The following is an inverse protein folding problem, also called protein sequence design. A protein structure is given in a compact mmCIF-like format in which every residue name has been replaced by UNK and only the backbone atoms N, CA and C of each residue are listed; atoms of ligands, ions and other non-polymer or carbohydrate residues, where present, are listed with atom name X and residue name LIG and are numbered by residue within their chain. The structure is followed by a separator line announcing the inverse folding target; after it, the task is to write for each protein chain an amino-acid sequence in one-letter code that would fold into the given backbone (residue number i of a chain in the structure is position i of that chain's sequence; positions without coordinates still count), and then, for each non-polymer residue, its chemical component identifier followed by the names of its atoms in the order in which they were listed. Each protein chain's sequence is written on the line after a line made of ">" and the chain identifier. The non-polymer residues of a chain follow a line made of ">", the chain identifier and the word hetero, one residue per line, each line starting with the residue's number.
data_IF_087944983723
#
_entry.id   IF_087944983723
#
_cell.length_a   1.000
_cell.length_b   1.000
_cell.length_c   1.000
_cell.angle_alpha   90.00
_cell.angle_beta   90.00
_cell.angle_gamma   90.00
#
_symmetry.space_group_name_H-M   'P 1'
#
loop_
_entity.id
_entity.type
_entity.pdbx_description
1 polymer ?
#
# COMPACT_ATOMS: atom_id res chain seq x y z
N UNK A 1 26.47 -58.63 -7.25
CA UNK A 1 26.75 -58.09 -8.70
C UNK A 1 24.78 -57.23 -8.60
N UNK A 2 25.10 -55.49 -8.66
CA UNK A 2 23.94 -55.19 -8.53
C UNK A 2 23.62 -54.52 -10.30
N UNK A 3 22.21 -54.44 -10.41
CA UNK A 3 22.04 -53.41 -11.11
C UNK A 3 20.92 -52.22 -10.48
N UNK A 4 21.13 -51.38 -9.99
CA UNK A 4 20.31 -50.18 -9.18
C UNK A 4 19.26 -49.58 -10.46
N UNK A 5 17.88 -49.27 -10.78
CA UNK A 5 17.21 -49.07 -11.04
C UNK A 5 16.63 -47.80 -10.45
N UNK A 6 16.51 -46.57 -11.33
CA UNK A 6 16.73 -45.09 -10.99
C UNK A 6 15.13 -44.64 -10.32
N UNK A 7 14.95 -44.11 -9.65
CA UNK A 7 14.30 -43.68 -8.78
C UNK A 7 13.92 -42.12 -9.53
N UNK A 8 12.91 -42.12 -10.76
CA UNK A 8 13.01 -40.77 -11.16
C UNK A 8 12.05 -39.86 -10.47
N UNK A 9 12.86 -38.88 -9.46
CA UNK A 9 12.09 -37.97 -8.68
C UNK A 9 11.85 -36.50 -9.68
N UNK A 10 10.08 -36.68 -10.17
CA UNK A 10 9.85 -35.51 -10.74
C UNK A 10 9.70 -34.70 -9.71
N UNK A 11 10.75 -33.92 -9.70
CA UNK A 11 10.61 -32.55 -8.98
C UNK A 11 9.83 -31.15 -9.50
N UNK A 12 8.78 -30.94 -9.39
CA UNK A 12 7.76 -30.24 -9.70
C UNK A 12 8.36 -28.94 -9.03
N UNK A 13 9.11 -28.47 -10.08
CA UNK A 13 9.62 -26.80 -9.84
C UNK A 13 8.20 -25.85 -10.61
N UNK A 14 7.20 -25.87 -9.14
CA UNK A 14 6.99 -24.60 -8.73
C UNK A 14 7.41 -23.69 -8.99
N UNK A 15 7.56 -22.94 -10.18
CA UNK A 15 8.06 -21.77 -10.47
C UNK A 15 7.29 -20.79 -9.31
N UNK A 16 8.35 -20.12 -8.37
CA UNK A 16 7.89 -19.01 -7.44
C UNK A 16 7.82 -18.37 -8.45
N UNK A 17 6.41 -17.98 -8.90
CA UNK A 17 5.85 -16.84 -9.99
C UNK A 17 6.45 -15.50 -8.66
N UNK A 18 7.25 -14.52 -8.68
CA UNK A 18 7.39 -13.53 -7.99
C UNK A 18 5.86 -13.36 -7.94
N UNK A 19 4.51 -13.57 -7.02
CA UNK A 19 3.59 -13.28 -6.88
C UNK A 19 3.48 -11.73 -7.25
N UNK A 20 2.56 -11.20 -8.49
CA UNK A 20 2.45 -9.80 -8.45
C UNK A 20 1.84 -9.16 -7.17
N UNK A 21 2.53 -8.12 -7.21
CA UNK A 21 2.22 -7.20 -6.00
C UNK A 21 0.63 -6.96 -6.48
N UNK A 22 -0.66 -7.40 -5.52
CA UNK A 22 -1.94 -7.03 -5.35
C UNK A 22 -2.18 -5.97 -5.00
N UNK A 23 -3.04 -5.06 -4.83
CA UNK A 23 -2.89 -4.13 -4.88
C UNK A 23 -3.49 -3.40 -3.60
N UNK A 24 -2.97 -2.31 -3.12
CA UNK A 24 -2.86 -1.95 -1.42
C UNK A 24 -4.67 -1.38 -1.17
N UNK A 25 -5.43 -2.37 -0.20
CA UNK A 25 -6.38 -1.76 -0.14
C UNK A 25 -6.59 -0.57 1.03
N UNK A 26 -6.66 0.94 1.17
CA UNK A 26 -6.70 1.89 2.12
C UNK A 26 -7.96 2.44 1.92
N UNK A 27 -8.49 2.07 3.40
CA UNK A 27 -9.47 3.22 3.85
C UNK A 27 -9.04 4.63 3.99
N UNK A 28 -9.99 5.47 3.26
CA UNK A 28 -9.40 6.97 3.93
C UNK A 28 -10.94 7.78 4.25
N UNK A 29 -10.24 8.88 5.33
CA UNK A 29 -11.46 8.99 5.99
C UNK A 29 -11.23 10.67 5.82
N UNK A 30 -12.72 11.55 5.45
CA UNK A 30 -12.44 12.61 5.68
C UNK A 30 -11.86 13.60 7.04
N UNK A 31 -12.58 13.05 8.25
CA UNK A 31 -11.64 13.60 9.45
C UNK A 31 -10.34 12.81 10.15
N UNK A 32 -9.65 13.12 11.44
CA UNK A 32 -9.17 13.18 11.49
C UNK A 32 -9.28 11.66 12.47
N UNK A 33 -8.16 10.89 12.80
CA UNK A 33 -8.58 9.61 13.50
C UNK A 33 -9.42 8.75 13.42
N UNK A 34 -9.02 8.61 12.03
CA UNK A 34 -10.46 8.03 11.25
C UNK A 34 -12.29 7.90 11.51
N UNK A 35 -12.04 9.08 11.52
CA UNK A 35 -13.48 9.83 11.91
C UNK A 35 -14.28 10.01 10.55
N UNK A 36 -15.59 9.76 10.82
CA UNK A 36 -16.10 10.85 9.59
C UNK A 36 -16.81 10.10 8.47
N UNK A 37 -16.89 10.01 7.02
CA UNK A 37 -17.53 9.64 5.50
C UNK A 37 -15.66 8.54 5.55
N UNK A 38 -15.58 7.78 5.06
CA UNK A 38 -14.61 6.56 4.61
C UNK A 38 -15.05 6.13 2.76
N UNK A 39 -13.94 6.15 2.58
CA UNK A 39 -13.87 5.65 0.99
C UNK A 39 -12.84 4.76 0.85
N UNK A 40 -13.02 3.43 0.45
CA UNK A 40 -12.11 2.41 0.20
C UNK A 40 -11.36 2.80 -1.38
N UNK A 41 -10.04 2.47 -1.05
CA UNK A 41 -9.17 2.97 -2.49
C UNK A 41 -8.63 2.01 -2.80
N UNK A 42 -8.66 1.70 -3.95
CA UNK A 42 -7.51 0.12 -4.61
C UNK A 42 -6.28 0.79 -5.10
N UNK A 43 -5.07 0.79 -4.29
CA UNK A 43 -4.27 1.40 -5.36
C UNK A 43 -2.91 0.13 -5.76
N UNK A 44 -3.56 0.03 -6.83
CA UNK A 44 -2.34 -0.82 -7.79
C UNK A 44 -0.86 -0.66 -7.42
N UNK A 45 -0.16 -1.89 -7.81
CA UNK A 45 1.26 -1.35 -8.03
C UNK A 45 1.89 -0.42 -8.56
N UNK A 46 2.69 0.37 -8.82
CA UNK A 46 3.39 1.20 -9.95
C UNK A 46 2.54 2.39 -10.18
N UNK A 47 1.77 2.88 -9.36
CA UNK A 47 0.29 3.01 -9.54
C UNK A 47 -0.11 4.59 -9.00
N UNK A 48 -0.65 5.84 -9.43
CA UNK A 48 -1.66 6.59 -8.57
C UNK A 48 -2.97 6.71 -8.71
N UNK A 49 -3.70 6.89 -7.02
CA UNK A 49 -5.08 7.24 -7.46
C UNK A 49 -4.98 8.48 -6.61
N UNK A 50 -5.96 8.72 -7.38
CA UNK A 50 -6.93 10.73 -6.93
C UNK A 50 -8.36 9.91 -5.79
N UNK A 51 -8.17 10.34 -5.05
CA UNK A 51 -8.97 10.29 -3.74
C UNK A 51 -10.27 10.72 -4.75
N UNK A 52 -11.37 10.60 -4.31
CA UNK A 52 -12.79 11.16 -4.44
C UNK A 52 -13.12 12.61 -4.03
N UNK A 53 -12.53 12.79 -2.13
CA UNK A 53 -12.17 13.96 -1.50
C UNK A 53 -11.04 14.21 -1.17
N UNK A 54 -10.63 15.42 -0.23
CA UNK A 54 -9.54 15.59 0.40
C UNK A 54 -10.15 14.67 1.74
N UNK A 55 -9.04 13.60 2.24
CA UNK A 55 -8.76 12.88 3.22
C UNK A 55 -7.49 13.47 4.80
N UNK A 56 -8.24 13.36 5.81
CA UNK A 56 -7.24 13.32 6.86
C UNK A 56 -6.62 12.30 7.56
N UNK A 57 -7.42 11.46 7.15
CA UNK A 57 -6.64 9.96 8.02
C UNK A 57 -6.87 8.78 6.91
N UNK A 58 -6.00 7.69 7.38
CA UNK A 58 -6.26 6.86 6.68
C UNK A 58 -5.90 5.31 7.37
N UNK A 59 -6.28 4.43 6.92
CA UNK A 59 -5.83 2.74 7.51
C UNK A 59 -5.86 1.59 6.34
N UNK A 60 -5.01 0.58 6.50
CA UNK A 60 -5.10 -0.24 6.10
C UNK A 60 -6.16 -1.50 5.91
N UNK A 61 -6.60 -1.87 4.98
CA UNK A 61 -8.30 -2.90 4.96
C UNK A 61 -7.89 -4.03 3.92
N UNK A 62 -7.41 -4.49 4.32
CA UNK A 62 -6.59 -5.44 3.90
C UNK A 62 -5.19 -5.41 2.70
N UNK A 63 -4.60 -6.52 2.99
CA UNK A 63 -3.24 -6.93 2.86
C UNK A 63 -3.07 -6.21 1.37
N UNK A 64 -1.89 -4.58 1.55
CA UNK A 64 -0.88 -4.28 0.09
C UNK A 64 -0.26 -5.65 0.18
N UNK A 65 0.97 -5.68 -0.96
CA UNK A 65 2.00 -6.37 -1.23
C UNK A 65 3.05 -6.01 -0.42
N UNK A 66 3.71 -7.32 0.53
CA UNK A 66 5.38 -6.77 0.77
C UNK A 66 6.20 -5.75 -0.08
N UNK A 67 6.48 -5.22 0.55
CA UNK A 67 7.25 -4.23 0.03
C UNK A 67 6.73 -2.75 -0.87
N UNK A 68 5.28 -3.20 -1.30
CA UNK A 68 4.79 -2.00 -1.68
C UNK A 68 4.84 -0.95 -1.05
N UNK A 69 5.08 0.57 -1.42
CA UNK A 69 5.42 1.74 -0.95
C UNK A 69 4.30 2.36 -1.07
N UNK A 70 4.11 2.74 -0.42
CA UNK A 70 2.60 3.96 -0.07
C UNK A 70 2.62 5.42 -0.10
N UNK A 71 2.52 6.73 -0.65
CA UNK A 71 2.88 7.78 -0.67
C UNK A 71 1.71 8.82 -0.73
N UNK A 72 1.36 9.53 0.18
CA UNK A 72 0.19 9.99 0.48
C UNK A 72 0.09 11.54 0.05
N UNK A 73 -0.15 12.26 -0.61
CA UNK A 73 -0.23 13.49 -1.48
C UNK A 73 -1.04 14.75 -1.02
N UNK A 74 -0.75 15.76 -0.96
CA UNK A 74 -1.47 16.92 -1.01
C UNK A 74 -2.22 17.14 -2.26
N UNK A 75 -1.40 16.82 -3.49
CA UNK A 75 -1.69 17.12 -4.78
C UNK A 75 -2.41 15.80 -5.97
N UNK A 76 -2.78 16.03 -7.19
CA UNK A 76 -3.42 15.08 -7.55
C UNK A 76 -2.32 14.18 -8.05
N UNK A 77 -2.30 13.23 -8.77
CA UNK A 77 -1.69 12.21 -9.61
C UNK A 77 -1.38 12.75 -11.29
N UNK A 78 -0.16 13.85 -10.67
CA UNK A 78 0.02 14.50 -12.61
C UNK A 78 0.93 15.87 -11.84
N UNK A 79 1.28 16.08 -10.31
CA UNK A 79 2.13 16.93 -9.64
C UNK A 79 3.05 16.51 -9.01
N UNK A 80 4.16 17.38 -9.36
CA UNK A 80 5.48 16.69 -8.68
C UNK A 80 5.81 16.77 -7.20
N UNK A 81 4.97 17.58 -6.23
CA UNK A 81 5.52 18.12 -4.86
C UNK A 81 4.20 17.85 -4.23
N UNK A 82 4.00 17.86 -2.92
CA UNK A 82 3.59 17.85 -1.70
C UNK A 82 2.70 16.59 -1.14
N UNK A 83 4.04 15.73 -1.23
CA UNK A 83 4.33 14.52 -0.28
C UNK A 83 4.24 15.08 1.03
N UNK A 84 2.94 14.27 1.99
CA UNK A 84 2.83 14.29 3.07
C UNK A 84 3.01 13.04 4.01
N UNK A 85 3.51 11.76 3.02
CA UNK A 85 3.21 10.68 4.35
C UNK A 85 3.91 9.90 3.52
N UNK A 86 4.59 9.38 3.98
CA UNK A 86 5.37 8.07 3.03
C UNK A 86 5.81 7.04 3.69
N UNK A 87 5.27 5.34 3.63
CA UNK A 87 4.89 4.63 4.53
C UNK A 87 5.19 2.88 3.07
N UNK A 88 5.21 2.29 4.17
CA UNK A 88 4.97 0.43 3.07
C UNK A 88 4.21 -0.31 3.74
N UNK A 89 3.22 -1.06 2.90
CA UNK A 89 2.45 -1.78 3.26
C UNK A 89 2.50 -3.13 3.73
N UNK A 90 1.69 -4.06 3.98
CA UNK A 90 2.10 -5.37 4.43
C UNK A 90 3.10 -5.35 5.74
N UNK A 91 2.44 -4.79 7.15
CA UNK A 91 3.55 -5.25 8.24
C UNK A 91 4.66 -4.49 8.47
N UNK A 92 5.14 -3.35 7.50
CA UNK A 92 6.03 -2.48 7.80
C UNK A 92 6.19 -1.92 8.77
N UNK A 93 7.52 -1.33 8.74
CA UNK A 93 7.57 -0.37 10.49
C UNK A 93 6.59 0.60 11.04
N UNK A 94 5.09 0.88 10.15
CA UNK A 94 4.45 2.20 9.66
C UNK A 94 3.24 2.44 9.65
N UNK A 95 2.76 0.98 8.71
CA UNK A 95 1.62 0.91 8.12
C UNK A 95 1.01 -0.84 8.50
N UNK A 96 0.58 -0.75 10.12
CA UNK A 96 -0.31 -1.97 10.58
C UNK A 96 -1.49 -2.16 10.08
N UNK A 97 -1.88 -3.46 9.98
CA UNK A 97 -3.25 -3.73 9.27
C UNK A 97 -4.26 -3.57 10.64
N UNK A 98 -5.34 -2.98 10.11
CA UNK A 98 -6.30 -2.26 11.35
C UNK A 98 -6.06 -0.45 11.95
N UNK A 99 -4.61 -0.46 11.95
CA UNK A 99 -4.34 0.90 12.71
C UNK A 99 -4.84 1.90 11.74
N UNK A 100 -4.81 3.28 12.43
CA UNK A 100 -5.16 4.54 11.92
C UNK A 100 -4.06 5.54 12.15
N UNK A 101 -4.15 6.11 11.07
CA UNK A 101 -2.78 7.24 11.02
C UNK A 101 -3.82 8.21 10.55
N UNK A 102 -3.24 9.44 11.07
CA UNK A 102 -3.65 11.01 11.04
C UNK A 102 -2.58 11.58 10.50
N UNK A 103 -2.84 12.14 9.17
CA UNK A 103 -1.58 12.67 8.09
C UNK A 103 -0.76 14.31 8.64
N UNK A 104 -1.35 14.45 9.57
CA UNK A 104 -1.12 15.98 10.18
C UNK A 104 0.10 15.54 10.98
N UNK A 105 -0.32 14.55 11.90
CA UNK A 105 1.22 14.12 12.35
C UNK A 105 1.85 13.76 11.07
N UNK A 106 2.28 13.35 10.12
CA UNK A 106 3.28 13.11 9.25
C UNK A 106 3.67 14.27 8.63
N UNK A 107 2.60 15.26 8.11
CA UNK A 107 2.75 16.20 7.24
C UNK A 107 4.05 17.15 7.32
N UNK A 108 4.55 17.78 6.36
CA UNK A 108 5.22 19.00 6.31
C UNK A 108 4.41 20.12 7.06
N UNK A 109 4.61 21.09 8.39
CA UNK A 109 4.37 22.06 8.48
C UNK A 109 2.82 22.79 7.42
N UNK A 110 1.06 23.36 7.51
CA UNK A 110 0.90 23.72 6.82
C UNK A 110 0.30 22.95 5.65
N UNK A 111 0.40 21.38 5.24
CA UNK A 111 -0.17 20.70 4.95
C UNK A 111 -1.27 19.41 5.53
N UNK A 112 -2.19 19.39 5.76
CA UNK A 112 -2.82 18.17 6.65
C UNK A 112 -3.92 17.34 5.70
N UNK A 113 -4.31 17.49 4.61
CA UNK A 113 -4.88 16.92 4.01
C UNK A 113 -4.47 16.26 2.84
N UNK A 114 -4.73 14.70 2.43
CA UNK A 114 -4.12 14.37 1.43
C UNK A 114 -5.75 14.42 0.04
N UNK A 115 -4.74 14.04 -1.33
CA UNK A 115 -6.21 13.95 -2.66
C UNK A 115 -5.78 12.62 -3.28
N UNK A 116 -4.47 12.37 -3.21
CA UNK A 116 -3.91 11.07 -4.11
C UNK A 116 -2.99 9.82 -3.02
N UNK A 117 -2.81 8.95 -3.57
CA UNK A 117 -2.08 7.99 -2.94
C UNK A 117 -1.52 7.26 -4.04
N UNK A 118 -0.47 6.99 -4.29
CA UNK A 118 1.06 6.69 -4.81
C UNK A 118 1.74 5.51 -4.53
N UNK A 119 1.21 4.22 -5.11
CA UNK A 119 2.22 3.41 -5.09
C UNK A 119 3.47 3.15 -5.63
N UNK A 120 4.31 2.57 -5.35
CA UNK A 120 5.73 1.95 -5.76
C UNK A 120 6.40 0.86 -5.18
N UNK A 121 6.90 -0.46 -6.10
CA UNK A 121 7.26 -1.32 -5.76
C UNK A 121 8.99 -1.12 -5.41
N UNK A 122 9.59 -1.58 -4.27
CA UNK A 122 10.92 -1.13 -3.80
C UNK A 122 11.48 -2.74 -4.51
#
# INVERSE_FOLDING_TARGET
>A
MIPTKLIALVASALAAQPALAGPAHVLVYFGADCSGKSTELLVNDNSCVNAPFRFLSYKEHGWGSKGQRLRFNSNSCGGNEGLLYDTWAYNGDYFQSGACYNLRQHAPAGKVDAVSIRSQSG
#
